data_IF_064555672387
#
_entry.id   IF_064555672387
#
_cell.length_a   1.000
_cell.length_b   1.000
_cell.length_c   1.000
_cell.angle_alpha   90.00
_cell.angle_beta   90.00
_cell.angle_gamma   90.00
#
_symmetry.space_group_name_H-M   'P 1'
#
loop_
_entity.id
_entity.type
_entity.pdbx_description
1 polymer ?
#
# COMPACT_ATOMS: atom_id res chain seq x y z
N UNK A 1 29.58 46.17 -7.86
CA UNK A 1 29.94 47.02 -9.13
C UNK A 1 31.43 47.41 -8.54
N UNK A 2 32.66 47.07 -9.86
CA UNK A 2 33.55 47.82 -9.82
C UNK A 2 33.63 47.14 -11.39
N UNK A 3 33.58 49.27 -12.13
CA UNK A 3 34.02 48.77 -13.47
C UNK A 3 35.62 48.27 -13.78
N UNK A 4 35.92 47.60 -14.79
CA UNK A 4 37.09 46.94 -15.37
C UNK A 4 37.01 48.46 -16.85
N UNK A 5 37.88 49.05 -16.66
CA UNK A 5 38.43 50.32 -17.82
C UNK A 5 39.89 49.71 -18.18
N UNK A 6 39.89 48.83 -19.29
CA UNK A 6 40.97 48.51 -20.11
C UNK A 6 41.18 49.60 -20.78
N UNK A 7 42.49 50.19 -21.27
CA UNK A 7 42.18 50.73 -21.74
C UNK A 7 43.86 50.50 -22.95
N UNK A 8 43.36 50.44 -24.25
CA UNK A 8 44.23 50.13 -25.22
C UNK A 8 45.13 50.91 -25.33
N UNK A 9 46.63 50.70 -25.59
CA UNK A 9 47.83 51.11 -26.06
C UNK A 9 47.75 51.90 -27.58
N UNK A 10 47.68 53.09 -28.37
CA UNK A 10 47.49 53.15 -30.18
C UNK A 10 49.02 53.72 -29.89
N UNK A 11 50.13 53.68 -30.95
CA UNK A 11 50.78 54.29 -31.47
C UNK A 11 50.98 55.05 -32.50
N UNK A 12 50.64 56.07 -32.50
CA UNK A 12 51.25 57.25 -33.72
C UNK A 12 52.08 58.04 -33.45
N UNK A 13 53.45 57.36 -34.21
CA UNK A 13 54.54 58.75 -33.77
C UNK A 13 54.26 59.64 -34.48
N UNK A 14 54.58 61.50 -34.22
CA UNK A 14 55.15 62.17 -34.91
C UNK A 14 56.17 62.87 -34.10
N UNK A 15 56.76 63.58 -34.05
CA UNK A 15 58.58 64.00 -33.55
C UNK A 15 57.94 65.72 -33.98
N UNK A 16 57.58 66.22 -32.22
CA UNK A 16 57.72 67.68 -32.69
C UNK A 16 58.07 68.25 -30.97
N UNK A 17 59.44 69.25 -30.83
CA UNK A 17 59.87 69.57 -29.62
C UNK A 17 58.90 69.85 -28.60
N UNK A 18 58.50 69.59 -27.73
CA UNK A 18 58.27 69.92 -26.21
C UNK A 18 59.09 69.63 -25.35
N UNK A 19 59.74 70.11 -24.54
CA UNK A 19 60.60 69.31 -23.52
C UNK A 19 59.12 69.42 -22.31
N UNK A 20 58.06 68.48 -22.17
CA UNK A 20 58.00 68.71 -21.28
C UNK A 20 58.72 67.67 -20.36
N UNK A 21 59.17 68.10 -19.30
CA UNK A 21 59.67 67.77 -18.05
C UNK A 21 59.39 66.73 -17.70
N UNK A 22 60.70 65.41 -17.81
CA UNK A 22 60.13 63.98 -16.79
C UNK A 22 59.71 64.70 -15.47
N UNK A 23 58.54 65.18 -15.35
CA UNK A 23 58.66 65.20 -13.67
C UNK A 23 58.77 64.22 -12.75
N UNK A 24 60.29 64.44 -12.46
CA UNK A 24 60.73 63.53 -11.42
C UNK A 24 60.01 63.62 -10.39
N UNK A 25 59.40 62.50 -10.26
CA UNK A 25 58.27 62.44 -9.08
C UNK A 25 59.12 63.15 -7.90
N UNK A 26 58.44 63.71 -7.26
CA UNK A 26 59.65 64.47 -5.80
C UNK A 26 59.26 63.53 -4.94
N UNK A 27 60.79 63.86 -4.26
CA UNK A 27 60.89 62.76 -3.38
C UNK A 27 59.94 62.76 -2.23
N UNK A 28 59.64 63.64 -1.96
CA UNK A 28 58.17 63.68 -0.96
C UNK A 28 57.13 62.85 -1.43
N UNK A 29 56.65 63.09 -2.90
CA UNK A 29 55.80 62.10 -3.45
C UNK A 29 56.08 60.16 -3.25
N UNK A 30 57.12 60.25 -3.97
CA UNK A 30 58.12 58.76 -3.76
C UNK A 30 57.70 58.29 -1.85
N UNK A 31 57.96 59.21 -1.48
CA UNK A 31 57.99 58.23 0.11
C UNK A 31 56.97 58.21 0.59
N UNK A 32 55.91 59.14 -0.08
CA UNK A 32 54.05 58.72 -0.11
C UNK A 32 53.79 57.53 -0.30
N UNK A 33 54.01 57.26 -1.80
CA UNK A 33 53.90 56.14 -2.06
C UNK A 33 54.60 55.05 -1.61
N UNK A 34 55.88 55.16 -1.65
CA UNK A 34 56.37 53.58 -0.51
C UNK A 34 55.61 53.37 0.57
N UNK A 35 55.32 54.54 1.79
CA UNK A 35 54.59 54.17 2.67
C UNK A 35 53.43 53.70 2.16
N UNK A 36 52.55 54.48 1.00
CA UNK A 36 51.37 53.64 1.29
C UNK A 36 51.13 52.03 0.73
N UNK A 37 52.37 51.70 -0.59
CA UNK A 37 52.57 50.44 -0.64
C UNK A 37 52.95 49.61 0.07
N UNK A 38 53.75 50.12 1.40
CA UNK A 38 54.20 49.12 2.17
C UNK A 38 52.90 48.84 3.64
N UNK A 39 51.95 50.06 3.74
CA UNK A 39 51.03 49.94 4.08
C UNK A 39 49.38 49.09 3.75
N UNK A 40 49.56 49.15 2.50
CA UNK A 40 48.81 47.88 1.58
C UNK A 40 49.38 46.48 1.93
N UNK A 41 51.01 46.70 1.81
CA UNK A 41 51.84 45.09 1.81
C UNK A 41 51.23 44.68 3.11
N UNK A 42 51.30 45.16 4.31
CA UNK A 42 51.04 44.79 5.11
C UNK A 42 49.36 44.54 5.73
N UNK A 43 48.37 45.52 4.85
CA UNK A 43 46.89 45.21 5.22
C UNK A 43 46.25 44.21 4.54
N UNK A 44 47.17 43.59 3.39
CA UNK A 44 46.96 42.52 2.09
C UNK A 44 47.44 41.35 3.00
N UNK A 45 48.45 41.10 3.79
CA UNK A 45 49.13 40.05 4.37
C UNK A 45 48.60 39.65 5.30
N UNK A 46 47.68 40.89 6.26
CA UNK A 46 46.76 40.50 7.82
C UNK A 46 45.58 39.77 6.47
N UNK A 47 45.03 39.89 5.91
CA UNK A 47 43.84 39.52 5.01
C UNK A 47 44.16 38.25 4.69
N UNK A 48 45.46 37.53 3.97
CA UNK A 48 45.60 36.59 3.84
C UNK A 48 45.86 35.22 4.60
N UNK A 49 45.90 36.34 6.37
CA UNK A 49 46.30 35.75 6.97
C UNK A 49 44.94 34.83 7.63
N UNK A 50 44.21 36.19 7.87
CA UNK A 50 42.68 35.97 8.56
C UNK A 50 42.18 34.89 7.62
N UNK A 51 41.93 34.85 5.68
CA UNK A 51 41.29 34.21 5.64
C UNK A 51 42.06 32.91 5.43
N UNK A 52 43.35 32.02 5.73
CA UNK A 52 43.79 31.10 5.89
C UNK A 52 43.23 30.53 6.92
N UNK A 53 43.12 31.09 8.11
CA UNK A 53 42.46 30.83 9.37
C UNK A 53 41.25 30.18 9.48
N UNK A 54 40.11 31.53 8.57
CA UNK A 54 38.57 31.20 8.39
C UNK A 54 38.27 29.94 7.82
N UNK A 55 39.42 29.59 6.46
CA UNK A 55 39.56 28.38 5.44
C UNK A 55 40.03 27.23 6.47
N UNK A 56 40.43 27.10 7.78
CA UNK A 56 41.11 26.35 8.55
C UNK A 56 39.92 25.65 9.40
N UNK A 57 39.43 26.74 10.08
CA UNK A 57 38.09 26.59 10.47
C UNK A 57 36.90 26.17 9.98
N UNK A 58 36.40 26.41 8.61
CA UNK A 58 35.47 26.53 7.69
C UNK A 58 36.20 24.93 7.68
N UNK A 59 36.92 24.41 7.52
CA UNK A 59 37.63 22.83 7.02
C UNK A 59 37.29 21.76 8.66
N UNK A 60 37.46 22.45 9.09
CA UNK A 60 37.49 22.09 10.73
C UNK A 60 35.78 21.83 10.65
N UNK A 61 35.50 22.62 10.69
CA UNK A 61 33.48 22.78 10.86
C UNK A 61 32.63 21.78 9.58
N UNK A 62 33.60 21.79 8.83
CA UNK A 62 32.87 20.61 7.70
C UNK A 62 33.16 19.66 8.01
N UNK A 63 34.30 18.75 8.39
CA UNK A 63 34.59 17.66 8.94
C UNK A 63 33.79 17.11 10.50
N UNK A 64 33.89 18.20 11.21
CA UNK A 64 33.06 18.09 12.51
C UNK A 64 31.84 17.43 12.09
N UNK A 65 30.68 18.62 10.92
CA UNK A 65 29.63 18.51 11.12
C UNK A 65 29.56 16.72 10.13
N UNK A 66 30.20 16.57 8.82
CA UNK A 66 30.01 15.38 8.09
C UNK A 66 30.05 14.17 9.28
N UNK A 67 31.27 14.17 10.31
CA UNK A 67 30.96 12.75 11.57
C UNK A 67 30.07 13.03 12.27
N UNK A 68 29.44 14.12 12.41
CA UNK A 68 27.99 14.09 13.29
C UNK A 68 27.07 13.72 12.52
N UNK A 69 26.73 14.07 11.00
CA UNK A 69 25.86 13.61 10.34
C UNK A 69 25.78 12.16 10.39
N UNK A 70 27.26 11.42 9.42
CA UNK A 70 27.35 10.18 9.24
C UNK A 70 26.81 9.18 10.60
N UNK A 71 27.19 9.64 12.02
CA UNK A 71 26.81 9.15 13.22
C UNK A 71 25.61 9.11 13.47
N UNK A 72 25.06 10.44 13.06
CA UNK A 72 23.32 10.25 13.49
C UNK A 72 22.83 8.94 12.31
N UNK A 73 23.50 8.89 10.89
CA UNK A 73 22.94 7.57 10.38
C UNK A 73 23.01 6.95 10.72
N UNK A 74 24.14 6.30 11.24
CA UNK A 74 24.36 4.55 11.43
C UNK A 74 23.57 4.68 12.91
N UNK A 75 23.62 5.90 13.94
CA UNK A 75 22.67 5.34 14.51
C UNK A 75 21.12 5.19 14.68
N UNK A 76 20.87 5.99 13.43
CA UNK A 76 19.52 5.49 12.73
C UNK A 76 19.42 4.01 11.97
N UNK A 77 20.22 3.62 11.63
CA UNK A 77 20.64 2.31 11.28
C UNK A 77 20.48 1.07 11.96
N UNK A 78 21.60 1.76 13.25
CA UNK A 78 21.19 0.22 14.01
C UNK A 78 20.45 0.34 14.98
N UNK A 79 19.53 1.22 14.99
CA UNK A 79 18.47 1.07 15.67
C UNK A 79 17.13 0.43 15.21
N UNK A 80 17.34 0.63 13.75
CA UNK A 80 16.22 0.24 12.78
C UNK A 80 16.32 -1.37 11.88
N UNK A 81 17.89 -1.53 11.95
CA UNK A 81 18.44 -3.24 11.20
C UNK A 81 20.02 -2.24 10.21
N UNK A 82 19.48 -2.37 8.98
CA UNK A 82 20.39 -1.73 8.24
C UNK A 82 19.76 -0.92 6.94
N UNK A 83 20.84 -0.24 5.93
CA UNK A 83 20.25 0.77 4.46
C UNK A 83 19.30 -1.03 3.90
N UNK A 84 20.24 -2.39 3.58
CA UNK A 84 19.63 -3.05 2.80
C UNK A 84 18.44 -3.90 3.24
N UNK A 85 17.85 -3.90 4.47
CA UNK A 85 16.81 -4.41 5.08
C UNK A 85 15.70 -2.74 4.86
N UNK A 86 16.03 -1.88 5.18
CA UNK A 86 15.80 -0.63 5.06
C UNK A 86 14.83 -0.50 3.64
N UNK A 87 15.73 -1.13 2.40
CA UNK A 87 15.04 -0.56 1.01
C UNK A 87 14.33 -1.92 0.82
N UNK A 88 14.33 -3.03 0.80
CA UNK A 88 13.42 -3.96 1.12
C UNK A 88 12.64 -3.85 1.40
N UNK A 89 12.41 -3.12 2.76
CA UNK A 89 10.75 -3.23 3.60
C UNK A 89 10.03 -1.99 2.76
N UNK A 90 11.02 -0.95 2.36
CA UNK A 90 10.52 0.15 1.39
C UNK A 90 9.51 -0.37 0.01
N UNK A 91 10.13 -1.34 -0.33
CA UNK A 91 9.60 -2.14 -1.61
C UNK A 91 8.02 -3.21 -1.24
N UNK A 92 8.48 -3.45 -0.33
CA UNK A 92 7.57 -4.47 -0.08
C UNK A 92 6.16 -3.64 0.86
N UNK A 93 6.45 -2.37 1.24
CA UNK A 93 5.56 -1.25 2.07
C UNK A 93 4.70 -0.74 0.65
N UNK A 94 5.45 -0.37 -0.76
CA UNK A 94 5.00 0.12 -1.34
C UNK A 94 3.86 -0.98 -2.22
N UNK A 95 4.59 -1.99 -2.33
CA UNK A 95 3.50 -3.36 -2.88
C UNK A 95 2.20 -3.59 -1.74
N UNK A 96 2.42 -3.55 -0.67
CA UNK A 96 1.21 -3.37 -0.06
C UNK A 96 0.32 -2.50 0.04
N UNK A 97 0.82 -0.92 -0.05
CA UNK A 97 -0.13 -0.09 -0.60
C UNK A 97 -1.20 -0.42 -1.78
N UNK A 98 -0.16 -0.43 -2.39
CA UNK A 98 -0.88 -1.15 -4.00
C UNK A 98 -1.93 -1.67 -3.70
N UNK A 99 -1.57 -3.18 -3.52
CA UNK A 99 -3.08 -4.20 -2.94
C UNK A 99 -3.96 -3.46 -1.73
N UNK A 100 -3.74 -3.21 -0.86
CA UNK A 100 -4.84 -2.44 0.55
C UNK A 100 -5.09 -1.39 -0.58
N UNK A 101 -5.34 -0.39 -1.43
CA UNK A 101 -6.00 0.11 -2.30
C UNK A 101 -6.51 0.00 -3.21
N UNK A 102 -6.13 -1.29 -3.63
CA UNK A 102 -7.07 -2.36 -4.84
C UNK A 102 -7.79 -2.77 -3.96
N UNK A 103 -8.05 -3.20 -2.87
CA UNK A 103 -8.68 -3.96 -2.10
C UNK A 103 -10.48 -3.68 -2.04
N UNK A 104 -11.34 -4.70 -2.55
CA UNK A 104 -12.40 -4.58 -2.59
C UNK A 104 -13.72 -5.46 -2.04
N UNK A 105 -13.59 -5.94 -0.81
CA UNK A 105 -13.96 -6.50 -0.02
C UNK A 105 -13.48 -7.95 1.08
N UNK A 106 -14.09 -8.32 1.67
CA UNK A 106 -13.36 -9.14 2.79
C UNK A 106 -12.33 -10.39 2.47
N UNK A 107 -12.29 -10.45 1.50
CA UNK A 107 -11.89 -12.15 0.63
C UNK A 107 -10.02 -11.13 0.39
N UNK A 108 -10.44 -10.13 -0.08
CA UNK A 108 -8.91 -9.27 -0.54
C UNK A 108 -8.51 -8.81 0.83
N UNK A 109 -9.10 -8.30 1.59
CA UNK A 109 -8.46 -8.36 3.04
C UNK A 109 -7.68 -8.81 4.21
N UNK A 110 -8.35 -10.64 4.16
CA UNK A 110 -7.82 -11.57 4.89
C UNK A 110 -6.97 -12.13 3.36
N UNK A 111 -6.39 -11.79 2.26
CA UNK A 111 -5.46 -12.78 1.54
C UNK A 111 -4.42 -11.26 1.73
N UNK A 112 -4.29 -10.12 1.77
CA UNK A 112 -3.65 -8.64 2.32
C UNK A 112 -3.03 -9.01 4.11
N UNK A 113 -3.91 -9.46 5.23
CA UNK A 113 -3.70 -9.82 6.24
C UNK A 113 -2.97 -10.86 6.28
N UNK A 114 -2.99 -11.84 5.38
CA UNK A 114 -2.08 -13.07 5.52
C UNK A 114 -0.79 -13.06 4.79
N UNK A 115 -1.22 -12.39 3.63
CA UNK A 115 0.66 -12.44 2.72
C UNK A 115 1.31 -11.56 2.74
N UNK A 116 0.77 -10.39 3.26
CA UNK A 116 1.46 -9.04 2.97
C UNK A 116 1.56 -8.59 4.66
N UNK A 117 0.50 -8.07 5.37
CA UNK A 117 0.75 -7.83 6.60
C UNK A 117 2.13 -8.09 8.01
N UNK A 118 2.08 -9.84 7.75
CA UNK A 118 3.06 -10.44 8.61
C UNK A 118 4.51 -9.69 8.05
N UNK A 119 4.62 -9.65 7.08
CA UNK A 119 5.78 -8.95 6.48
C UNK A 119 6.15 -7.31 6.79
N UNK A 120 4.56 -6.67 7.63
CA UNK A 120 5.10 -5.78 7.96
C UNK A 120 4.69 -5.62 9.46
N UNK A 121 4.33 -6.35 10.08
CA UNK A 121 4.12 -6.51 10.86
C UNK A 121 4.61 -7.65 12.39
N UNK A 122 5.39 -8.61 12.05
CA UNK A 122 6.06 -9.65 12.32
C UNK A 122 7.39 -9.55 13.29
N UNK A 123 7.34 -9.86 14.54
CA UNK A 123 8.68 -9.61 15.43
C UNK A 123 9.69 -9.63 14.60
N UNK A 124 10.66 -8.46 14.80
CA UNK A 124 12.01 -8.41 14.82
C UNK A 124 12.25 -6.95 14.25
N UNK A 125 13.59 -6.49 13.86
CA UNK A 125 14.15 -5.20 12.91
C UNK A 125 13.08 -4.67 12.58
N UNK A 126 12.16 -5.63 11.57
CA UNK A 126 10.79 -4.65 10.47
C UNK A 126 10.11 -3.97 11.65
N UNK A 127 10.06 -4.44 12.62
CA UNK A 127 8.51 -3.86 13.51
C UNK A 127 8.67 -2.56 14.18
N UNK A 128 10.59 -2.24 13.84
CA UNK A 128 10.89 -0.79 14.13
C UNK A 128 10.95 0.24 12.85
N UNK A 129 11.46 -0.43 11.65
CA UNK A 129 10.96 0.43 10.42
C UNK A 129 9.71 1.03 10.51
N UNK A 130 8.57 0.39 10.48
CA UNK A 130 7.28 1.01 10.23
C UNK A 130 7.01 1.89 11.81
N UNK A 131 8.06 2.19 12.27
CA UNK A 131 7.96 3.57 13.28
C UNK A 131 8.97 4.68 12.76
N UNK A 132 9.29 4.63 11.46
CA UNK A 132 9.91 5.60 10.92
C UNK A 132 9.15 6.81 10.47
N UNK A 133 9.17 8.06 10.39
CA UNK A 133 8.03 9.00 9.99
C UNK A 133 7.27 8.99 9.07
N UNK A 134 8.14 8.44 8.06
CA UNK A 134 8.04 7.96 6.16
C UNK A 134 6.77 7.19 6.27
N UNK A 135 6.70 6.16 7.35
CA UNK A 135 5.94 4.71 7.20
C UNK A 135 5.09 4.78 8.34
N UNK A 136 4.78 5.22 9.11
CA UNK A 136 4.15 5.52 10.50
C UNK A 136 2.84 5.79 9.79
N UNK A 137 2.44 6.88 9.30
CA UNK A 137 0.87 7.69 8.62
C UNK A 137 0.93 6.24 7.89
N UNK A 138 0.99 6.01 6.97
CA UNK A 138 0.65 5.22 5.57
C UNK A 138 0.47 3.83 6.06
N UNK A 139 1.27 3.18 7.06
CA UNK A 139 0.90 1.96 7.74
C UNK A 139 -0.57 2.18 8.46
N UNK A 140 -0.95 3.17 9.51
CA UNK A 140 -2.17 3.59 10.23
C UNK A 140 -3.21 4.07 8.93
N UNK A 141 -2.91 4.20 8.07
CA UNK A 141 -3.81 4.59 7.19
C UNK A 141 -4.18 2.84 6.55
N UNK A 142 -3.35 2.27 5.73
CA UNK A 142 -3.41 1.24 5.68
C UNK A 142 -4.13 -0.24 6.05
N UNK A 143 -4.24 0.54 7.72
CA UNK A 143 -4.74 -0.66 8.50
C UNK A 143 -5.96 -0.06 8.82
N UNK A 144 -6.39 0.79 8.94
CA UNK A 144 -7.59 1.43 8.41
C UNK A 144 -8.69 0.96 7.15
N UNK A 145 -7.96 1.15 5.88
CA UNK A 145 -8.77 0.56 5.22
C UNK A 145 -8.33 -1.07 5.13
N UNK A 146 -7.63 -1.37 5.44
CA UNK A 146 -7.72 -2.72 5.48
C UNK A 146 -9.51 -3.11 6.42
N UNK A 147 -9.33 -2.66 7.69
CA UNK A 147 -10.26 -2.55 8.27
C UNK A 147 -11.91 -2.29 7.51
N UNK A 148 -11.77 -1.04 7.25
CA UNK A 148 -12.70 -0.95 6.04
C UNK A 148 -13.15 -1.48 5.18
N UNK A 149 -12.39 -2.11 3.97
CA UNK A 149 -12.16 -3.15 3.44
C UNK A 149 -12.87 -4.71 3.51
N UNK A 150 -12.55 -5.06 4.99
CA UNK A 150 -13.19 -6.32 5.84
C UNK A 150 -14.69 -5.62 6.17
N UNK A 151 -14.82 -4.72 6.33
CA UNK A 151 -16.42 -4.16 7.07
C UNK A 151 -16.93 -3.80 5.50
N UNK A 152 -16.52 -4.09 4.25
CA UNK A 152 -17.27 -4.45 3.10
C UNK A 152 -18.19 -5.34 3.22
N UNK A 153 -18.98 -5.69 3.59
CA UNK A 153 -19.75 -6.73 3.50
C UNK A 153 -20.45 -6.45 2.10
N UNK A 154 -20.26 -7.32 1.12
CA UNK A 154 -21.19 -7.74 -0.15
C UNK A 154 -22.88 -7.23 0.18
N UNK A 155 -23.22 -6.29 -0.26
CA UNK A 155 -24.35 -5.62 -0.26
C UNK A 155 -25.35 -6.77 -0.15
N UNK A 156 -25.99 -7.81 0.89
CA UNK A 156 -27.40 -8.66 0.89
C UNK A 156 -28.44 -8.13 0.31
N UNK A 157 -28.25 -7.95 -1.50
CA UNK A 157 -29.37 -7.53 -1.95
C UNK A 157 -30.11 -8.75 -2.08
N UNK A 158 -31.39 -8.74 -1.08
CA UNK A 158 -32.24 -9.72 -0.94
C UNK A 158 -33.21 -10.01 -2.09
N UNK A 159 -33.14 -11.45 -2.73
CA UNK A 159 -33.81 -11.67 -3.51
C UNK A 159 -35.25 -12.16 -3.80
N UNK A 160 -36.07 -11.98 -4.26
CA UNK A 160 -37.87 -12.27 -4.40
C UNK A 160 -37.84 -13.36 -5.13
N UNK A 161 -37.92 -14.50 -4.94
CA UNK A 161 -38.64 -15.61 -5.03
C UNK A 161 -39.66 -15.60 -6.43
N UNK A 162 -39.46 -16.26 -7.60
CA UNK A 162 -39.98 -16.22 -8.66
C UNK A 162 -40.86 -17.64 -8.71
N UNK A 163 -41.94 -17.98 -9.37
CA UNK A 163 -42.59 -19.11 -9.60
C UNK A 163 -41.99 -19.97 -10.94
N UNK A 164 -41.38 -21.02 -9.95
CA UNK A 164 -40.31 -21.83 -10.96
C UNK A 164 -38.76 -21.76 -10.22
N UNK A 165 -38.55 -20.84 -9.15
CA UNK A 165 -37.36 -20.91 -8.63
C UNK A 165 -37.01 -21.81 -7.51
N UNK A 166 -35.71 -22.28 -7.53
CA UNK A 166 -35.26 -23.40 -6.43
C UNK A 166 -33.75 -22.78 -5.85
N UNK A 167 -33.24 -23.20 -4.61
CA UNK A 167 -31.95 -22.50 -4.19
C UNK A 167 -31.16 -22.27 -5.24
N UNK A 168 -31.02 -23.88 -5.90
CA UNK A 168 -29.95 -24.11 -6.83
C UNK A 168 -30.03 -23.08 -7.88
N UNK A 169 -31.19 -22.81 -8.37
CA UNK A 169 -30.93 -21.75 -9.41
C UNK A 169 -31.14 -20.58 -9.37
N UNK A 170 -31.21 -20.32 -7.80
CA UNK A 170 -31.06 -18.79 -7.74
C UNK A 170 -29.54 -18.20 -7.54
N UNK A 171 -29.01 -19.39 -6.66
CA UNK A 171 -27.31 -19.31 -6.34
C UNK A 171 -26.74 -19.66 -7.77
N UNK A 172 -27.34 -19.98 -8.60
CA UNK A 172 -26.78 -19.84 -10.48
C UNK A 172 -26.36 -18.50 -11.20
N UNK A 173 -27.38 -17.67 -10.63
CA UNK A 173 -27.75 -17.02 -11.09
C UNK A 173 -26.23 -15.73 -10.78
N UNK A 174 -25.81 -15.12 -11.84
CA UNK A 174 -24.85 -14.53 -12.43
C UNK A 174 -24.53 -13.11 -11.26
N UNK A 175 -25.89 -12.76 -10.64
CA UNK A 175 -25.32 -11.57 -10.03
C UNK A 175 -25.65 -11.81 -8.78
N UNK A 176 -25.67 -13.40 -8.33
CA UNK A 176 -26.43 -13.83 -6.84
C UNK A 176 -24.14 -14.38 -6.62
N UNK A 177 -23.95 -16.04 -7.25
CA UNK A 177 -22.95 -16.50 -6.94
C UNK A 177 -22.30 -17.17 -7.86
N UNK A 178 -23.44 -16.83 -9.30
CA UNK A 178 -22.61 -17.42 -10.70
C UNK A 178 -22.19 -19.24 -10.36
N UNK A 179 -22.82 -19.65 -9.67
CA UNK A 179 -22.62 -21.09 -8.91
C UNK A 179 -23.78 -21.42 -8.31
N UNK A 180 -24.78 -22.60 -8.67
CA UNK A 180 -25.82 -23.44 -8.17
C UNK A 180 -25.23 -24.49 -6.78
N UNK A 181 -24.18 -24.56 -7.01
CA UNK A 181 -23.68 -25.43 -5.98
C UNK A 181 -23.38 -24.78 -4.36
N UNK A 182 -23.26 -23.72 -4.33
CA UNK A 182 -23.85 -22.62 -3.20
C UNK A 182 -25.12 -22.23 -2.40
N UNK A 183 -26.15 -22.92 -2.83
CA UNK A 183 -27.15 -23.20 -2.63
C UNK A 183 -27.58 -23.62 -1.36
N UNK A 184 -26.69 -24.40 -0.47
CA UNK A 184 -26.74 -24.27 1.01
C UNK A 184 -26.41 -23.06 1.74
N UNK A 185 -25.99 -22.13 1.19
CA UNK A 185 -25.27 -20.85 2.31
C UNK A 185 -26.74 -19.79 2.14
N UNK A 186 -27.48 -20.24 1.42
CA UNK A 186 -28.89 -19.04 1.19
C UNK A 186 -29.36 -20.34 1.87
N UNK A 187 -30.10 -21.30 1.93
CA UNK A 187 -30.49 -21.89 2.83
C UNK A 187 -30.22 -21.85 4.44
N UNK A 188 -29.32 -21.76 5.16
CA UNK A 188 -28.76 -21.69 6.21
C UNK A 188 -29.11 -20.23 6.66
N UNK A 189 -28.57 -19.16 5.91
CA UNK A 189 -29.03 -17.77 5.94
C UNK A 189 -30.86 -17.33 5.95
N UNK A 190 -31.29 -18.63 5.29
CA UNK A 190 -33.09 -18.39 5.49
C UNK A 190 -33.38 -19.55 6.96
N UNK A 191 -33.07 -20.02 6.76
CA UNK A 191 -33.66 -21.51 7.54
C UNK A 191 -34.47 -20.82 8.79
N UNK A 192 -33.93 -19.97 9.39
CA UNK A 192 -34.44 -19.57 10.74
C UNK A 192 -35.46 -18.15 10.37
N UNK A 193 -34.97 -17.85 9.08
CA UNK A 193 -36.30 -16.43 9.17
C UNK A 193 -35.92 -15.84 7.31
N UNK A 194 -37.15 -15.40 6.59
CA UNK A 194 -36.47 -15.07 5.35
C UNK A 194 -36.84 -13.65 5.72
N UNK A 195 -36.52 -12.53 4.59
CA UNK A 195 -36.52 -10.90 4.88
C UNK A 195 -38.56 -10.80 5.11
N UNK A 196 -39.11 -11.09 3.61
CA UNK A 196 -40.62 -11.07 4.06
C UNK A 196 -40.78 -12.32 3.25
N UNK A 197 -41.98 -12.20 3.57
CA UNK A 197 -42.95 -13.94 3.20
C UNK A 197 -44.29 -12.80 3.04
N UNK A 198 -44.84 -12.57 2.33
CA UNK A 198 -46.70 -13.47 1.79
C UNK A 198 -47.21 -13.46 2.81
N UNK A 199 -48.90 -13.02 2.94
CA UNK A 199 -49.99 -13.86 4.02
C UNK A 199 -50.24 -15.11 3.64
N UNK A 200 -49.77 -15.73 4.92
CA UNK A 200 -50.17 -17.12 4.33
C UNK A 200 -48.80 -18.21 4.05
N UNK A 201 -47.61 -17.33 4.09
CA UNK A 201 -46.08 -18.39 3.35
C UNK A 201 -45.83 -18.33 4.89
N UNK A 202 -44.98 -19.41 5.15
CA UNK A 202 -43.83 -19.56 5.95
C UNK A 202 -42.91 -18.50 6.16
N UNK A 203 -42.42 -18.50 7.45
CA UNK A 203 -41.58 -17.25 7.45
C UNK A 203 -39.72 -17.78 7.52
N UNK A 204 -40.21 -19.20 7.71
CA UNK A 204 -38.90 -19.68 7.82
C UNK A 204 -38.71 -21.08 6.67
N UNK A 205 -37.92 -21.44 6.48
CA UNK A 205 -37.29 -22.31 5.19
C UNK A 205 -36.51 -23.59 5.97
N UNK A 206 -37.28 -24.42 7.04
CA UNK A 206 -36.84 -26.05 7.85
C UNK A 206 -36.19 -26.34 6.65
N UNK A 207 -37.19 -26.94 5.12
CA UNK A 207 -36.47 -27.75 4.30
C UNK A 207 -36.22 -26.97 3.02
N UNK A 208 -34.62 -26.86 2.63
CA UNK A 208 -34.05 -26.56 1.47
C UNK A 208 -35.00 -26.51 0.15
N UNK A 209 -36.00 -27.64 -0.17
CA UNK A 209 -36.28 -27.69 -1.16
C UNK A 209 -38.20 -26.69 -1.40
N UNK A 210 -38.35 -26.51 -0.39
CA UNK A 210 -39.86 -25.41 -0.04
C UNK A 210 -39.42 -23.94 -0.09
N UNK A 211 -39.39 -23.53 -1.39
CA UNK A 211 -39.53 -21.95 -1.23
C UNK A 211 -40.53 -21.49 -1.96
N UNK A 212 -41.55 -20.16 -1.77
CA UNK A 212 -42.71 -20.08 -2.43
C UNK A 212 -42.11 -18.39 -3.25
N UNK A 213 -43.01 -18.64 -4.20
CA UNK A 213 -43.09 -17.12 -4.61
C UNK A 213 -43.55 -15.73 -3.90
N UNK A 214 -42.91 -14.91 -4.18
CA UNK A 214 -42.76 -13.51 -3.24
C UNK A 214 -41.86 -13.39 -1.98
N UNK A 215 -41.26 -14.68 -1.78
CA UNK A 215 -40.46 -14.31 -0.51
C UNK A 215 -39.47 -13.80 -0.93
N UNK A 216 -38.69 -13.22 -0.01
CA UNK A 216 -37.32 -12.41 -0.23
C UNK A 216 -37.11 -13.04 1.12
N UNK A 217 -35.67 -14.06 0.35
CA UNK A 217 -34.89 -14.04 0.38
C UNK A 217 -33.58 -13.51 1.37
N UNK A 218 -32.63 -13.72 2.15
CA UNK A 218 -31.35 -13.10 2.16
C UNK A 218 -30.19 -13.60 1.68
N UNK A 219 -29.38 -13.39 0.99
CA UNK A 219 -28.54 -13.69 0.01
C UNK A 219 -27.61 -13.43 0.67
N UNK A 220 -26.54 -14.57 1.66
CA UNK A 220 -25.59 -13.79 2.33
C UNK A 220 -24.47 -13.73 1.14
N UNK A 221 -23.55 -12.38 1.44
CA UNK A 221 -22.20 -12.34 1.07
C UNK A 221 -21.52 -13.57 1.58
N UNK A 222 -20.94 -14.40 0.14
CA UNK A 222 -20.04 -15.76 0.76
C UNK A 222 -18.14 -15.25 0.74
N UNK A 223 -17.79 -15.11 1.73
CA UNK A 223 -15.94 -15.60 1.48
C UNK A 223 -15.84 -16.93 0.78
N UNK A 224 -14.66 -17.28 0.66
CA UNK A 224 -14.14 -18.11 -0.07
C UNK A 224 -13.74 -19.55 0.68
N UNK A 225 -13.64 -19.31 1.91
CA UNK A 225 -13.72 -20.26 2.99
C UNK A 225 -15.60 -20.41 2.96
N UNK A 226 -16.08 -19.96 3.06
CA UNK A 226 -17.85 -20.17 3.11
C UNK A 226 -18.24 -20.47 1.93
N UNK A 227 -17.48 -20.47 0.83
CA UNK A 227 -18.21 -21.09 -0.85
C UNK A 227 -17.70 -22.18 -0.53
N UNK A 228 -16.40 -22.42 -0.60
CA UNK A 228 -15.76 -23.70 0.31
C UNK A 228 -16.80 -24.91 0.77
N UNK A 229 -16.99 -24.58 2.08
CA UNK A 229 -17.71 -25.48 3.06
C UNK A 229 -19.52 -25.01 2.08
N UNK A 230 -19.94 -24.59 1.70
CA UNK A 230 -21.39 -24.52 0.68
C UNK A 230 -21.35 -25.71 0.19
N UNK A 231 -19.64 -25.67 -1.02
CA UNK A 231 -19.77 -26.63 -2.28
C UNK A 231 -19.79 -28.37 -1.30
N UNK A 232 -18.86 -28.04 -0.25
CA UNK A 232 -18.90 -29.53 0.54
C UNK A 232 -20.39 -29.93 1.27
N UNK A 233 -21.03 -29.07 1.97
CA UNK A 233 -22.46 -29.24 2.05
C UNK A 233 -23.30 -29.79 1.02
N UNK A 234 -23.60 -29.20 -0.63
CA UNK A 234 -24.02 -29.44 -1.54
C UNK A 234 -23.18 -31.33 -2.07
N UNK A 235 -22.17 -31.79 -1.87
CA UNK A 235 -21.81 -32.38 -2.29
C UNK A 235 -22.42 -33.91 -1.14
N UNK A 236 -22.31 -33.52 0.75
CA UNK A 236 -23.16 -34.69 1.38
C UNK A 236 -24.10 -34.36 1.04
N UNK A 237 -25.30 -33.74 0.49
CA UNK A 237 -26.60 -33.67 0.01
C UNK A 237 -26.62 -34.69 -0.75
N UNK A 238 -25.76 -34.44 -2.23
CA UNK A 238 -26.26 -35.32 -3.46
C UNK A 238 -25.74 -36.87 -3.00
N UNK A 239 -24.61 -36.72 -2.24
CA UNK A 239 -24.31 -38.33 -1.73
C UNK A 239 -25.42 -39.12 -1.12
N UNK A 240 -25.85 -38.41 -0.19
CA UNK A 240 -27.01 -38.75 0.72
C UNK A 240 -28.21 -39.49 0.17
N UNK A 241 -28.46 -38.38 -0.82
CA UNK A 241 -29.53 -38.56 -1.93
C UNK A 241 -29.57 -39.81 -2.85
N UNK A 242 -28.29 -39.75 -2.92
CA UNK A 242 -27.70 -41.03 -4.07
C UNK A 242 -28.35 -42.56 -3.36
N UNK A 243 -27.92 -42.29 -2.44
CA UNK A 243 -27.76 -43.61 -1.18
C UNK A 243 -29.63 -44.01 -0.55
N UNK A 244 -30.02 -42.99 -0.86
CA UNK A 244 -31.37 -43.31 -0.33
C UNK A 244 -32.44 -43.87 -1.80
N UNK A 245 -31.60 -43.36 -2.99
CA UNK A 245 -32.38 -43.52 -3.73
C UNK A 245 -32.21 -45.27 -4.11
N UNK A 246 -30.62 -45.63 -4.29
CA UNK A 246 -30.42 -46.93 -4.28
C UNK A 246 -31.11 -47.58 -3.37
N UNK A 247 -31.10 -47.45 -2.05
CA UNK A 247 -31.86 -48.06 -1.20
C UNK A 247 -33.71 -48.70 -1.19
N UNK A 248 -33.91 -47.50 -1.70
CA UNK A 248 -35.67 -47.61 -2.18
C UNK A 248 -35.47 -48.39 -3.50
N UNK A 249 -34.61 -48.30 -4.11
CA UNK A 249 -34.42 -49.10 -6.05
C UNK A 249 -34.76 -50.52 -5.19
N UNK A 250 -33.83 -50.71 -4.53
CA UNK A 250 -33.56 -51.98 -3.94
C UNK A 250 -34.55 -52.77 -3.24
N UNK A 251 -35.48 -52.13 -2.23
CA UNK A 251 -35.97 -52.46 -1.90
C UNK A 251 -37.68 -52.67 -2.82
N UNK A 252 -38.04 -51.69 -3.70
CA UNK A 252 -39.04 -51.80 -4.50
C UNK A 252 -38.42 -53.20 -5.68
N UNK A 253 -37.69 -53.53 -6.09
CA UNK A 253 -37.27 -54.24 -7.09
C UNK A 253 -37.73 -56.02 -6.36
N UNK A 254 -36.93 -56.20 -4.43
CA UNK A 254 -37.65 -57.65 -3.97
C UNK A 254 -39.34 -57.58 -3.79
N UNK A 255 -40.18 -56.87 -3.87
CA UNK A 255 -41.76 -56.91 -4.22
C UNK A 255 -42.07 -57.14 -5.19
N UNK A 256 -41.07 -57.45 -6.48
CA UNK A 256 -42.08 -57.85 -7.75
C UNK A 256 -42.06 -59.22 -7.86
N UNK A 257 -41.23 -60.42 -7.04
CA UNK A 257 -41.11 -62.00 -6.91
C UNK A 257 -41.75 -62.23 -6.04
N UNK A 258 -43.07 -62.59 -6.66
CA UNK A 258 -44.42 -64.01 -6.86
C UNK A 258 -45.65 -64.00 -6.50
N UNK A 259 -46.34 -63.98 -7.72
CA UNK A 259 -47.54 -64.11 -7.17
C UNK A 259 -47.84 -66.10 -6.44
N UNK A 260 -48.47 -66.02 -5.75
CA UNK A 260 -48.66 -67.28 -4.79
C UNK A 260 -49.61 -68.38 -6.42
N UNK A 261 -48.82 -69.46 -6.60
CA UNK A 261 -49.48 -70.37 -7.67
C UNK A 261 -50.36 -70.98 -6.45
N UNK A 262 -51.50 -71.18 -7.59
CA UNK A 262 -52.22 -72.62 -7.75
C UNK A 262 -53.29 -72.81 -6.07
N UNK A 263 -54.88 -72.38 -6.75
CA UNK A 263 -55.68 -73.88 -7.29
C UNK A 263 -56.65 -73.18 -7.35
#
# INVERSE_FOLDING_TARGET
MAVISNSAFAQDDDDDDDMSSEEEMDEDTWQAQMDEYTARKTDLTAQLKTLTEEVELLKFGLETRTNDANNAVNGVWAAVGSKSQYEEYKAKFADAEKKVNACKGPDDAEAIEKDMWPYLTDAGINNRMKCLPEFWDRYNAMKKKIAECKALAPKTEGYTVVKGDCLSKIAGMSKIYNNSRLWPAIWDANKNGVVSAPPKVAKTIPNPNLIYPGQVLKIPALTDAQKKDAMNKTNSYRKTRKVRKTKTEGDTEMKKVTPPDGK
#
